data_IF_203782625680
#
_entry.id   IF_203782625680
#
_cell.length_a   1.000
_cell.length_b   1.000
_cell.length_c   1.000
_cell.angle_alpha   90.00
_cell.angle_beta   90.00
_cell.angle_gamma   90.00
#
_symmetry.space_group_name_H-M   'P 1'
#
loop_
_entity.id
_entity.type
_entity.pdbx_description
1 polymer ?
#
# COMPACT_ATOMS: atom_id res chain seq x y z
N UNK A 1 14.93 -0.51 -6.42
CA UNK A 1 13.68 -1.48 -7.06
C UNK A 1 12.52 -0.69 -7.12
N UNK A 2 11.29 -0.50 -8.18
CA UNK A 2 10.33 0.34 -7.85
C UNK A 2 9.19 -1.05 -7.23
N UNK A 3 8.02 -1.02 -6.59
CA UNK A 3 7.28 -1.81 -6.14
C UNK A 3 6.22 -1.50 -7.01
N UNK A 4 5.62 -2.66 -7.70
CA UNK A 4 4.51 -2.70 -8.20
C UNK A 4 3.13 -2.84 -7.38
N UNK A 5 1.94 -2.40 -7.55
CA UNK A 5 0.79 -2.52 -6.30
C UNK A 5 1.01 -4.15 -6.09
N UNK A 6 1.45 -4.96 -7.11
CA UNK A 6 1.07 -6.67 -7.04
C UNK A 6 2.21 -7.31 -5.93
N UNK A 7 3.56 -6.39 -5.57
CA UNK A 7 4.84 -6.30 -4.68
C UNK A 7 4.05 -6.30 -3.07
N UNK A 8 3.23 -5.02 -2.96
CA UNK A 8 2.44 -4.55 -1.52
C UNK A 8 1.34 -5.48 -1.61
N UNK A 9 0.54 -5.54 -2.56
CA UNK A 9 -0.68 -6.18 -2.11
C UNK A 9 -0.43 -7.90 -1.43
N UNK A 10 1.14 -8.56 -2.06
CA UNK A 10 1.21 -9.78 -1.58
C UNK A 10 1.59 -9.61 -0.23
N UNK A 11 1.94 -8.24 0.54
CA UNK A 11 2.68 -8.53 1.95
C UNK A 11 1.49 -7.85 2.90
N UNK A 12 0.67 -7.52 2.26
CA UNK A 12 -0.54 -6.81 2.72
C UNK A 12 -1.84 -7.73 2.96
N UNK A 13 -1.83 -8.37 1.73
CA UNK A 13 -3.33 -9.50 1.63
C UNK A 13 -2.19 -11.10 1.93
N UNK A 14 -3.04 -11.75 3.06
CA UNK A 14 -2.37 -12.77 3.75
C UNK A 14 -3.29 -13.68 3.14
N UNK A 15 -3.39 -14.30 1.55
CA UNK A 15 -4.69 -14.52 0.70
C UNK A 15 -3.68 -16.21 -0.04
N UNK A 16 -2.65 -16.39 0.85
CA UNK A 16 -1.67 -16.91 -0.19
C UNK A 16 -0.37 -17.08 1.07
N UNK A 17 -0.33 -17.83 1.65
CA UNK A 17 1.26 -17.76 2.65
C UNK A 17 2.72 -17.76 2.10
N UNK A 18 2.59 -18.46 0.91
CA UNK A 18 3.87 -18.77 0.09
C UNK A 18 4.22 -17.74 -1.11
N UNK A 19 2.93 -16.65 -1.54
CA UNK A 19 3.24 -15.61 -2.10
C UNK A 19 3.98 -14.25 -0.94
N UNK A 20 3.46 -14.42 0.58
CA UNK A 20 3.58 -13.15 1.40
C UNK A 20 5.20 -13.15 1.87
N UNK A 21 5.37 -14.48 2.08
CA UNK A 21 6.60 -14.83 2.42
C UNK A 21 7.86 -14.32 1.35
N UNK A 22 7.46 -14.41 0.01
CA UNK A 22 8.27 -14.29 -1.22
C UNK A 22 8.46 -12.43 -1.31
N UNK A 23 7.02 -12.18 -0.80
CA UNK A 23 7.00 -10.23 -1.37
C UNK A 23 7.69 -9.76 -0.18
N UNK A 24 7.87 -10.17 1.12
CA UNK A 24 8.62 -9.57 2.30
C UNK A 24 9.82 -10.17 1.84
N UNK A 25 10.29 -11.07 1.90
CA UNK A 25 12.05 -11.42 1.34
C UNK A 25 12.06 -10.28 0.48
N UNK A 26 11.44 -9.92 -0.77
CA UNK A 26 12.23 -8.82 -1.92
C UNK A 26 11.67 -7.50 -1.12
N UNK A 27 11.23 -7.47 -0.08
CA UNK A 27 10.77 -6.08 0.55
C UNK A 27 12.35 -5.77 0.99
N UNK A 28 12.64 -7.05 2.39
CA UNK A 28 13.86 -6.75 3.37
C UNK A 28 15.31 -6.98 2.20
N UNK A 29 15.25 -7.78 1.42
CA UNK A 29 16.89 -7.27 0.43
C UNK A 29 16.70 -6.69 -0.60
N UNK A 30 15.58 -5.96 -0.82
CA UNK A 30 16.11 -4.39 -1.17
C UNK A 30 16.68 -2.93 -0.39
N UNK A 31 17.40 -2.47 -0.88
CA UNK A 31 18.26 -1.46 -0.53
C UNK A 31 17.50 -0.04 -0.59
N UNK A 32 16.53 0.04 -1.47
CA UNK A 32 15.82 0.52 -1.65
C UNK A 32 14.22 0.40 -2.55
N UNK A 33 13.24 1.06 -1.78
CA UNK A 33 11.65 0.17 -2.19
C UNK A 33 11.20 1.95 -2.41
N UNK A 34 11.06 2.12 -3.96
CA UNK A 34 9.93 2.97 -4.77
C UNK A 34 8.77 3.16 -4.40
N UNK A 35 7.79 3.42 -4.03
CA UNK A 35 6.50 3.08 -3.89
C UNK A 35 6.06 4.94 -4.73
N UNK A 36 5.29 4.35 -5.37
CA UNK A 36 4.21 5.56 -6.16
C UNK A 36 3.12 5.74 -5.22
N UNK A 37 2.23 7.42 -5.81
CA UNK A 37 1.17 7.44 -4.99
C UNK A 37 0.50 6.48 -5.53
N UNK A 38 0.20 6.23 -6.66
CA UNK A 38 -0.74 5.69 -7.36
C UNK A 38 -0.69 4.39 -7.03
N UNK A 39 0.28 3.43 -6.75
CA UNK A 39 0.44 2.14 -6.45
C UNK A 39 -0.27 2.01 -4.94
N UNK A 40 -0.08 2.80 -4.22
CA UNK A 40 -1.02 3.19 -3.18
C UNK A 40 -2.41 3.54 -3.11
N UNK A 41 -2.35 4.37 -4.20
CA UNK A 41 -4.01 4.53 -4.44
C UNK A 41 -5.09 3.00 -5.31
N UNK A 42 -4.12 2.75 -5.69
CA UNK A 42 -4.72 1.02 -6.56
C UNK A 42 -4.82 -0.09 -5.13
N UNK A 43 -3.66 -0.20 -4.56
CA UNK A 43 -3.72 -1.12 -3.40
C UNK A 43 -4.92 -0.94 -2.41
N UNK A 44 -5.29 0.60 -1.94
CA UNK A 44 -6.61 0.78 -1.11
C UNK A 44 -7.98 0.33 -1.86
N UNK A 45 -7.87 0.76 -3.03
CA UNK A 45 -8.76 0.33 -3.94
C UNK A 45 -9.13 -1.18 -3.77
N UNK A 46 -8.42 -2.07 -4.21
CA UNK A 46 -8.34 -3.35 -4.44
C UNK A 46 -8.54 -3.58 -3.09
N UNK A 47 -7.41 -3.44 -2.09
CA UNK A 47 -8.27 -4.04 -0.34
C UNK A 47 -9.69 -3.44 -0.31
N UNK A 48 -10.37 -2.66 -0.53
CA UNK A 48 -12.14 -2.31 -0.64
C UNK A 48 -12.58 -2.72 -1.08
N UNK A 49 -12.34 -3.00 -2.62
CA UNK A 49 -12.91 -3.94 -3.61
C UNK A 49 -13.44 -5.01 -3.76
N UNK A 50 -12.64 -5.57 -3.77
CA UNK A 50 -12.07 -7.32 -3.50
C UNK A 50 -12.14 -7.89 -2.41
N UNK A 51 -11.78 -7.02 -1.67
CA UNK A 51 -11.43 -8.01 0.00
C UNK A 51 -12.45 -7.54 0.82
N UNK A 52 -13.35 -6.23 0.45
CA UNK A 52 -13.99 -5.80 1.63
C UNK A 52 -13.68 -5.40 2.90
N UNK A 53 -12.19 -5.20 3.02
CA UNK A 53 -11.21 -4.31 3.97
C UNK A 53 -11.85 -3.24 4.72
N UNK A 54 -12.02 -3.01 5.83
CA UNK A 54 -12.47 -2.08 6.57
C UNK A 54 -11.35 -0.76 6.67
N UNK A 55 -11.42 0.36 6.53
CA UNK A 55 -10.64 1.08 6.18
C UNK A 55 -9.33 1.53 7.30
N UNK A 56 -10.03 0.95 8.61
CA UNK A 56 -9.26 0.44 9.81
C UNK A 56 -7.49 -0.23 9.25
N UNK A 57 -8.24 -1.66 8.99
CA UNK A 57 -7.30 -2.87 8.41
C UNK A 57 -6.76 -2.53 7.36
N UNK A 58 -6.94 -1.44 6.53
CA UNK A 58 -6.17 -0.93 5.17
C UNK A 58 -5.17 0.06 5.78
N UNK A 59 -5.36 0.93 6.67
CA UNK A 59 -4.97 2.12 7.41
C UNK A 59 -3.91 1.64 8.16
N UNK A 60 -3.64 0.96 8.97
CA UNK A 60 -2.75 -0.07 9.80
C UNK A 60 -1.68 -0.54 8.96
N UNK A 61 -1.61 -1.32 7.84
CA UNK A 61 -0.62 -2.01 6.83
C UNK A 61 0.43 -0.86 6.76
N UNK A 62 -0.57 0.11 6.23
CA UNK A 62 -0.03 1.33 5.46
C UNK A 62 0.69 2.31 6.10
N UNK A 63 0.25 2.29 7.10
CA UNK A 63 1.40 2.91 8.44
C UNK A 63 2.81 2.72 7.89
N UNK A 64 2.43 0.98 8.47
CA UNK A 64 3.59 -0.01 8.89
C UNK A 64 4.32 -0.09 7.36
N UNK A 65 4.09 0.53 6.75
CA UNK A 65 4.62 0.40 4.93
C UNK A 65 5.55 1.98 4.58
N UNK A 66 4.63 3.08 5.15
CA UNK A 66 5.28 4.42 5.33
C UNK A 66 6.41 4.44 6.65
N UNK A 67 6.59 3.55 7.58
CA UNK A 67 7.61 3.29 8.95
C UNK A 67 8.70 2.47 8.48
N UNK A 68 8.67 1.75 7.00
CA UNK A 68 9.48 0.80 6.83
C UNK A 68 11.05 1.96 6.31
N UNK A 69 12.17 1.88 6.79
CA UNK A 69 12.99 2.59 6.61
C UNK A 69 13.60 2.71 5.13
N UNK A 70 13.87 1.58 4.06
CA UNK A 70 13.64 1.21 2.98
C UNK A 70 12.84 1.30 1.64
N UNK A 71 11.67 2.33 2.75
CA UNK A 71 10.27 2.96 1.53
C UNK A 71 10.68 3.85 1.36
N UNK A 72 10.63 4.53 0.22
CA UNK A 72 10.94 5.64 -0.29
C UNK A 72 9.38 6.25 -1.19
N UNK A 73 8.69 6.93 -0.71
CA UNK A 73 7.11 7.67 -1.39
C UNK A 73 7.01 8.48 -0.78
N UNK A 74 5.98 9.44 -1.80
CA UNK A 74 6.06 11.08 -0.87
C UNK A 74 4.97 10.98 -0.06
N UNK A 75 5.70 11.12 1.08
CA UNK A 75 5.29 10.82 2.78
C UNK A 75 4.02 11.89 2.45
N UNK A 76 4.48 13.15 2.47
CA UNK A 76 2.81 13.89 2.17
C UNK A 76 1.39 13.62 1.69
N UNK A 77 2.21 13.50 0.67
CA UNK A 77 0.89 12.95 -0.11
C UNK A 77 -0.04 11.29 0.58
N UNK A 78 0.91 10.47 0.89
CA UNK A 78 0.73 9.19 1.80
C UNK A 78 -0.13 9.57 3.44
N UNK A 79 0.24 10.34 3.52
CA UNK A 79 -0.15 10.73 5.26
C UNK A 79 -1.57 11.80 4.83
N UNK A 80 -1.60 12.70 3.85
CA UNK A 80 -2.95 13.30 3.76
C UNK A 80 -4.13 11.99 2.83
N UNK A 81 -3.42 11.24 2.08
CA UNK A 81 -4.16 10.04 2.07
C UNK A 81 -5.17 9.39 3.16
N UNK A 82 -3.87 8.97 4.24
CA UNK A 82 -4.40 8.19 5.04
C UNK A 82 -5.39 8.93 6.00
N UNK A 83 -5.24 10.28 6.15
CA UNK A 83 -6.19 10.88 7.04
C UNK A 83 -7.34 11.05 6.65
N UNK A 84 -7.73 11.52 4.79
CA UNK A 84 -8.72 11.40 4.47
C UNK A 84 -9.62 9.78 4.55
N UNK A 85 -8.41 8.86 4.40
CA UNK A 85 -9.22 7.07 4.80
C UNK A 85 -10.21 7.38 6.23
N UNK A 86 -9.13 7.79 6.90
CA UNK A 86 -9.28 7.84 8.43
C UNK A 86 -11.01 8.55 8.11
N UNK A 87 -10.76 9.78 7.70
CA UNK A 87 -12.19 10.67 7.66
C UNK A 87 -13.32 10.17 7.16
N UNK A 88 -12.95 9.18 6.41
CA UNK A 88 -14.63 7.94 5.89
C UNK A 88 -14.45 8.53 4.14
N UNK A 89 -13.74 9.44 3.99
CA UNK A 89 -13.17 9.56 2.44
C UNK A 89 -12.60 8.89 1.89
N UNK A 90 -12.36 9.38 0.70
CA UNK A 90 -11.06 7.86 -0.25
C UNK A 90 -10.10 8.62 -0.42
N UNK A 91 -8.61 7.70 -0.12
CA UNK A 91 -7.71 7.77 -0.56
C UNK A 91 -6.61 8.86 -1.66
N UNK A 92 -7.47 8.60 -2.74
CA UNK A 92 -7.05 8.98 -4.11
C UNK A 92 -8.50 8.37 -4.95
N UNK A 93 -8.32 9.26 -6.06
CA UNK A 93 -8.92 8.88 -7.01
C UNK A 93 -8.63 8.45 -8.54
N UNK A 94 -8.42 7.40 -8.36
CA UNK A 94 -7.90 6.63 -9.39
C UNK A 94 -8.32 6.77 -10.80
N UNK A 95 -9.63 7.08 -10.67
CA UNK A 95 -10.30 7.08 -12.03
C UNK A 95 -10.10 8.07 -13.27
N UNK A 96 -9.35 9.17 -12.49
CA UNK A 96 -8.95 10.45 -13.39
C UNK A 96 -7.56 10.85 -13.10
N UNK A 97 -6.44 9.76 -13.06
CA UNK A 97 -5.14 10.34 -12.89
C UNK A 97 -4.26 9.50 -13.59
N UNK A 98 -4.93 8.98 -14.68
CA UNK A 98 -4.10 8.36 -16.52
C UNK A 98 -4.62 9.26 -17.59
#
# INVERSE_FOLDING_TARGET
MTADTNVLLRTIVDDDEAQTTRAVDLLETADMVAVSLQTLCELVWVLRSRYGADRADIAAPLRTLLNTSNVVVNRPAAEAGLSLLDAGGRFCRWRHCI
#
